data_IF_972544122977
#
_entry.id   IF_972544122977
#
_cell.length_a   1.000
_cell.length_b   1.000
_cell.length_c   1.000
_cell.angle_alpha   90.00
_cell.angle_beta   90.00
_cell.angle_gamma   90.00
#
_symmetry.space_group_name_H-M   'P 1'
#
loop_
_entity.id
_entity.type
_entity.pdbx_description
1 polymer ?
#
# COMPACT_ATOMS: atom_id res chain seq x y z
N UNK A 1 10.94 -7.83 -12.27
CA UNK A 1 11.65 -7.13 -11.93
C UNK A 1 10.50 -7.01 -10.52
N UNK A 2 10.26 -7.58 -9.40
CA UNK A 2 9.07 -7.33 -8.13
C UNK A 2 10.15 -5.95 -7.50
N UNK A 3 9.14 -5.02 -7.39
CA UNK A 3 9.53 -3.89 -6.49
C UNK A 3 8.49 -3.62 -5.53
N UNK A 4 8.59 -3.04 -3.98
CA UNK A 4 7.93 -2.21 -3.18
C UNK A 4 7.44 -0.94 -3.78
N UNK A 5 6.32 -0.34 -3.65
CA UNK A 5 6.32 0.68 -4.32
C UNK A 5 5.54 1.40 -2.87
N UNK A 6 4.88 1.45 -2.07
CA UNK A 6 4.69 1.77 -0.45
C UNK A 6 2.93 1.33 -0.37
N UNK A 7 2.33 1.77 0.80
CA UNK A 7 3.24 3.51 1.35
C UNK A 7 4.45 3.00 2.12
N UNK A 8 4.89 4.34 2.37
CA UNK A 8 6.45 4.30 3.06
C UNK A 8 7.12 5.57 2.65
N UNK A 9 8.62 5.70 2.85
CA UNK A 9 9.29 7.09 3.12
C UNK A 9 9.52 6.87 1.68
N UNK A 10 8.79 8.64 1.32
CA UNK A 10 9.04 9.03 0.06
C UNK A 10 9.77 8.86 -1.02
N UNK A 11 11.20 9.51 -0.07
CA UNK A 11 12.51 9.43 -1.02
C UNK A 11 12.69 7.74 -1.65
N UNK A 12 12.88 7.22 -0.07
CA UNK A 12 13.43 5.94 -0.63
C UNK A 12 12.50 5.01 -1.64
N UNK A 13 10.99 5.55 -1.63
CA UNK A 13 10.18 4.25 -2.74
C UNK A 13 10.65 5.15 -4.44
N UNK A 14 11.04 6.47 -4.54
CA UNK A 14 11.15 6.63 -5.75
C UNK A 14 12.58 6.29 -6.46
N UNK A 15 13.77 6.10 -5.11
CA UNK A 15 14.71 5.14 -5.70
C UNK A 15 14.57 4.24 -5.69
N UNK A 16 13.95 2.99 -5.18
CA UNK A 16 13.93 1.59 -5.64
C UNK A 16 12.93 1.31 -6.32
N UNK A 17 11.80 2.09 -7.01
CA UNK A 17 11.39 2.46 -8.17
C UNK A 17 11.85 2.37 -9.23
N UNK A 18 12.79 3.69 -9.13
CA UNK A 18 13.45 4.25 -10.66
C UNK A 18 14.79 3.03 -11.12
N UNK A 19 15.17 2.82 -9.40
CA UNK A 19 15.87 1.42 -9.78
C UNK A 19 15.72 0.41 -10.56
N UNK A 20 14.64 -0.34 -10.16
CA UNK A 20 13.57 -1.10 -10.46
C UNK A 20 13.48 -1.06 -12.16
N UNK A 21 13.09 0.05 -12.02
CA UNK A 21 12.34 0.24 -13.63
C UNK A 21 13.61 0.20 -15.01
N UNK A 22 14.64 0.81 -14.38
CA UNK A 22 16.22 1.24 -14.68
C UNK A 22 16.86 -0.45 -15.18
N UNK A 23 16.63 -1.39 -14.20
CA UNK A 23 17.14 -2.50 -14.57
C UNK A 23 16.39 -3.53 -15.26
N UNK A 24 14.99 -3.57 -15.10
CA UNK A 24 13.84 -3.97 -16.20
C UNK A 24 14.16 -3.72 -17.68
N UNK A 25 14.36 -2.37 -17.62
CA UNK A 25 14.47 -1.97 -18.87
C UNK A 25 16.02 -2.44 -19.63
N UNK A 26 16.85 -2.81 -18.89
CA UNK A 26 18.01 -2.93 -19.32
C UNK A 26 17.96 -4.57 -19.34
N UNK A 27 17.18 -5.39 -19.17
CA UNK A 27 17.32 -6.73 -19.12
C UNK A 27 15.80 -7.17 -20.01
N UNK A 28 15.13 -6.02 -20.29
CA UNK A 28 14.20 -6.06 -21.43
C UNK A 28 12.82 -6.82 -20.52
N UNK A 29 12.88 -7.20 -19.49
CA UNK A 29 11.99 -7.49 -18.97
C UNK A 29 10.86 -6.50 -18.05
N UNK A 30 9.47 -6.73 -17.62
CA UNK A 30 8.89 -5.93 -16.85
C UNK A 30 9.47 -5.49 -15.18
N UNK A 31 9.07 -4.40 -15.19
CA UNK A 31 9.18 -3.79 -13.30
C UNK A 31 7.59 -4.15 -13.23
N UNK A 32 7.16 -4.86 -12.06
CA UNK A 32 5.88 -4.98 -11.10
C UNK A 32 5.84 -4.47 -9.99
N UNK A 33 5.18 -3.68 -9.48
CA UNK A 33 4.85 -2.79 -8.00
C UNK A 33 4.27 -3.89 -7.03
N UNK A 34 4.61 -4.04 -6.23
CA UNK A 34 3.79 -4.75 -5.39
C UNK A 34 4.09 -3.42 -3.96
N UNK A 35 2.19 -3.53 -3.39
CA UNK A 35 2.23 -2.27 -2.06
C UNK A 35 2.49 -2.89 -0.76
N UNK A 36 2.60 -2.65 -0.08
CA UNK A 36 2.33 -2.99 1.64
C UNK A 36 1.21 -3.31 1.71
N UNK A 37 -0.11 -3.02 1.12
CA UNK A 37 -1.47 -3.69 1.54
C UNK A 37 -1.63 -4.98 0.55
N UNK A 38 -0.89 -5.29 -0.39
CA UNK A 38 -0.82 -6.55 -1.12
C UNK A 38 -0.08 -7.26 -0.54
N UNK A 39 0.64 -6.94 0.18
CA UNK A 39 1.40 -7.91 0.88
C UNK A 39 0.56 -8.70 2.17
N UNK A 40 0.32 -7.86 3.40
CA UNK A 40 -0.97 -7.61 4.67
C UNK A 40 -1.74 -8.78 3.59
N UNK A 41 -2.23 -8.60 2.75
CA UNK A 41 -3.72 -9.41 2.08
C UNK A 41 -3.04 -10.68 2.00
N UNK A 42 -1.83 -10.50 1.62
CA UNK A 42 -1.49 -11.77 1.08
C UNK A 42 -1.26 -12.81 1.96
N UNK A 43 -1.46 -12.49 3.29
CA UNK A 43 -1.21 -13.14 4.61
C UNK A 43 -2.68 -13.34 5.58
N UNK A 44 -3.40 -12.75 4.76
CA UNK A 44 -5.03 -13.11 5.30
C UNK A 44 -5.64 -13.71 4.48
N UNK A 45 -6.23 -14.54 4.90
CA UNK A 45 -7.41 -15.64 4.30
C UNK A 45 -8.45 -15.37 4.21
N UNK A 46 -9.40 -14.36 5.02
CA UNK A 46 -10.78 -13.83 4.98
C UNK A 46 -10.95 -12.92 3.43
N UNK A 47 -12.29 -13.27 2.94
CA UNK A 47 -12.81 -12.73 1.88
C UNK A 47 -12.76 -11.11 1.96
N UNK A 48 -13.10 -10.79 3.16
CA UNK A 48 -13.18 -9.34 3.49
C UNK A 48 -12.59 -9.05 4.32
N UNK A 49 -11.63 -7.72 3.78
CA UNK A 49 -9.91 -7.52 4.85
C UNK A 49 -10.17 -6.39 4.09
N UNK A 50 -9.78 -5.24 5.60
CA UNK A 50 -9.71 -4.20 5.67
C UNK A 50 -7.86 -3.87 6.43
N UNK A 51 -7.45 -4.03 5.22
CA UNK A 51 -5.63 -3.57 5.18
C UNK A 51 -5.36 -2.84 5.86
N UNK A 52 -4.23 -2.53 7.25
CA UNK A 52 -4.18 -1.58 7.81
C UNK A 52 -2.27 -2.06 7.85
N UNK A 53 -1.98 -0.38 7.68
CA UNK A 53 -0.34 -0.57 7.73
C UNK A 53 0.02 1.24 9.00
N UNK A 54 1.43 0.73 9.55
CA UNK A 54 1.67 1.64 10.11
C UNK A 54 1.90 3.39 9.48
N UNK A 55 1.21 4.19 9.58
CA UNK A 55 1.31 5.40 9.18
C UNK A 55 2.69 6.44 10.19
N UNK A 56 2.54 7.62 9.75
CA UNK A 56 3.10 8.61 10.56
C UNK A 56 2.65 9.00 11.20
N UNK A 57 3.35 9.41 12.18
CA UNK A 57 2.92 10.17 13.71
C UNK A 57 1.78 9.04 14.45
N UNK A 58 1.71 8.09 14.46
CA UNK A 58 0.61 7.00 15.03
C UNK A 58 -0.50 6.49 14.55
N UNK A 59 -0.59 7.86 13.03
CA UNK A 59 -1.52 7.26 11.66
C UNK A 59 -1.64 5.54 11.48
N UNK A 60 -2.71 5.86 10.30
CA UNK A 60 -2.41 4.27 9.48
C UNK A 60 -2.89 4.59 8.15
N UNK A 61 -2.39 3.95 7.58
CA UNK A 61 -2.44 3.68 6.03
C UNK A 61 -3.93 2.25 5.91
N UNK A 62 -4.51 2.77 5.52
CA UNK A 62 -5.88 1.89 4.48
C UNK A 62 -6.39 1.37 3.76
N UNK A 63 -6.54 0.46 3.38
CA UNK A 63 -7.05 -0.43 2.10
C UNK A 63 -7.85 -1.29 2.34
N UNK A 64 -9.21 -1.24 1.69
CA UNK A 64 -10.38 -2.53 1.46
C UNK A 64 -9.77 -3.43 0.76
N UNK A 65 -10.24 -4.59 0.98
CA UNK A 65 -10.53 -5.83 -0.02
C UNK A 65 -11.60 -6.54 -0.02
N UNK A 66 -12.54 -7.15 -1.19
CA UNK A 66 -12.82 -7.94 -1.60
C UNK A 66 -12.63 -8.85 -2.29
N UNK A 67 -12.19 -10.31 -1.46
CA UNK A 67 -11.33 -11.55 -2.57
C UNK A 67 -9.83 -10.61 -2.48
N UNK A 68 -9.39 -10.88 -3.97
CA UNK A 68 -7.84 -10.05 -4.74
C UNK A 68 -8.36 -8.52 -5.04
N UNK A 69 -9.61 -8.04 -4.98
CA UNK A 69 -9.88 -6.34 -5.44
C UNK A 69 -9.80 -6.09 -4.42
N UNK A 70 -9.20 -4.72 -4.85
CA UNK A 70 -9.23 -3.27 -3.73
C UNK A 70 -10.60 -3.05 -4.16
N UNK A 71 -10.80 -2.31 -3.03
CA UNK A 71 -12.51 -1.95 -2.77
C UNK A 71 -11.97 0.09 -2.04
N UNK A 72 -12.08 1.05 -3.20
CA UNK A 72 -11.71 2.28 -3.30
C UNK A 72 -10.15 2.63 -3.20
N UNK A 73 -9.88 4.02 -3.59
CA UNK A 73 -8.56 4.17 -3.09
C UNK A 73 -8.00 4.07 -1.72
N UNK A 74 -6.69 3.56 -1.19
CA UNK A 74 -6.19 3.74 -0.21
C UNK A 74 -6.32 5.25 0.86
N UNK A 75 -6.26 5.16 1.86
CA UNK A 75 -6.61 6.13 2.93
C UNK A 75 -5.61 6.43 3.62
N UNK A 76 -5.29 7.64 4.07
CA UNK A 76 -4.19 8.06 5.68
C UNK A 76 -5.33 8.47 6.74
N UNK A 77 -5.44 7.81 7.48
CA UNK A 77 -5.71 8.29 8.87
C UNK A 77 -4.73 9.01 9.71
N UNK A 78 -5.28 9.71 10.23
CA UNK A 78 -4.11 10.35 11.71
C UNK A 78 -4.57 10.22 12.47
N UNK A 79 -5.96 9.47 12.91
CA UNK A 79 -5.94 8.88 13.96
C UNK A 79 -7.17 7.98 13.40
N UNK A 80 -6.55 6.61 14.52
CA UNK A 80 -7.60 4.96 14.12
C UNK A 80 -8.88 5.45 14.34
N UNK A 81 -8.67 5.98 15.84
CA UNK A 81 -10.29 6.28 16.31
C UNK A 81 -11.37 6.72 15.54
N UNK A 82 -10.65 7.70 14.60
CA UNK A 82 -11.47 8.63 14.16
C UNK A 82 -11.60 7.92 12.61
N UNK A 83 -11.82 7.10 12.33
CA UNK A 83 -11.71 6.85 10.89
C UNK A 83 -13.50 6.53 10.15
N UNK A 84 -13.74 6.51 8.94
CA UNK A 84 -15.00 6.06 8.44
C UNK A 84 -15.43 4.82 8.18
N UNK A 85 -16.30 4.10 9.31
CA UNK A 85 -16.86 2.90 9.12
C UNK A 85 -16.73 2.27 7.66
N UNK A 86 -17.38 3.32 6.44
CA UNK A 86 -17.29 3.02 4.94
C UNK A 86 -16.35 2.73 4.62
N UNK A 87 -15.24 2.87 5.54
CA UNK A 87 -13.64 2.66 4.84
C UNK A 87 -13.35 0.93 4.56
N UNK A 88 -14.41 0.43 5.43
CA UNK A 88 -14.11 -0.97 5.62
C UNK A 88 -15.17 -1.60 3.95
N UNK A 89 -14.72 -2.91 3.54
CA UNK A 89 -15.50 -3.25 2.99
C UNK A 89 -16.72 -3.81 3.04
N UNK A 90 -18.04 -3.17 2.62
CA UNK A 90 -18.90 -4.14 3.30
C UNK A 90 -19.34 -5.29 2.97
N UNK A 91 -20.23 -5.71 4.03
CA UNK A 91 -21.10 -6.71 4.16
C UNK A 91 -20.33 -7.33 5.29
N UNK A 92 -21.09 -8.70 5.84
CA UNK A 92 -20.80 -9.38 6.92
C UNK A 92 -19.33 -10.26 7.21
N UNK A 93 -18.55 -10.41 8.17
CA UNK A 93 -16.96 -11.47 8.19
C UNK A 93 -16.16 -10.51 7.81
N UNK A 94 -16.29 -8.80 7.73
CA UNK A 94 -15.04 -8.21 7.65
C UNK A 94 -13.70 -8.49 8.78
N UNK A 95 -12.28 -8.56 8.17
CA UNK A 95 -11.62 -8.90 9.36
C UNK A 95 -10.34 -7.85 8.69
N UNK A 96 -9.98 -7.04 9.94
CA UNK A 96 -8.96 -6.42 10.32
C UNK A 96 -7.68 -7.05 10.28
N UNK A 97 -6.33 -6.56 9.41
CA UNK A 97 -5.14 -6.88 9.18
C UNK A 97 -4.18 -5.83 9.28
N UNK A 98 -3.74 -6.23 10.60
CA UNK A 98 -2.50 -5.47 10.66
C UNK A 98 -2.11 -4.55 11.09
N UNK A 99 -1.55 -3.42 10.97
CA UNK A 99 -1.24 -2.17 12.83
C UNK A 99 -2.61 -1.69 13.37
N UNK A 100 -2.48 -1.55 14.73
CA UNK A 100 -4.10 -1.15 15.32
C UNK A 100 -5.24 -1.95 14.77
N UNK A 101 -4.89 -3.40 14.61
CA UNK A 101 -6.30 -3.87 14.26
C UNK A 101 -7.05 -3.93 15.19
N UNK A 102 -7.04 -4.11 16.35
CA UNK A 102 -7.83 -4.16 17.34
C UNK A 102 -8.59 -3.03 17.42
N UNK A 103 -8.39 -1.60 17.57
CA UNK A 103 -8.70 -0.18 17.44
C UNK A 103 -9.60 -0.06 16.09
N UNK A 104 -9.19 -0.55 15.23
CA UNK A 104 -9.62 -0.26 14.02
C UNK A 104 -11.25 -1.52 14.03
N UNK A 105 -10.93 -2.52 14.36
CA UNK A 105 -12.24 -3.62 14.15
C UNK A 105 -13.17 -3.32 14.96
N UNK A 106 -13.15 -2.31 16.39
CA UNK A 106 -14.09 -1.89 17.41
C UNK A 106 -14.80 -0.50 16.39
N UNK A 107 -13.97 0.24 15.64
CA UNK A 107 -14.50 1.44 15.08
C UNK A 107 -15.60 0.92 13.45
N UNK A 108 -15.22 -0.35 13.25
CA UNK A 108 -16.00 -0.87 11.67
C UNK A 108 -16.61 -1.98 12.05
N UNK A 109 -16.63 -2.39 13.36
CA UNK A 109 -17.50 -3.86 13.63
C UNK A 109 -17.10 -4.93 12.93
N UNK A 110 -15.73 -5.07 13.03
CA UNK A 110 -15.10 -5.85 12.28
C UNK A 110 -15.51 -7.64 13.13
N UNK A 111 -15.57 -8.50 12.16
CA UNK A 111 -15.94 -9.89 12.45
C UNK A 111 -14.42 -10.65 13.63
N UNK A 112 -13.58 -10.01 13.25
CA UNK A 112 -12.16 -10.74 13.77
C UNK A 112 -10.53 -9.63 13.55
N UNK A 113 -9.83 -9.82 14.32
CA UNK A 113 -8.44 -9.53 14.00
C UNK A 113 -7.52 -10.36 13.52
N UNK A 114 -6.39 -9.77 12.88
CA UNK A 114 -5.51 -10.43 12.46
C UNK A 114 -4.13 -9.65 12.46
N UNK A 115 -3.47 -9.51 13.55
CA UNK A 115 -1.87 -8.73 14.20
C UNK A 115 -1.13 -9.45 12.85
N UNK A 116 -0.35 -8.61 12.22
CA UNK A 116 0.53 -8.68 11.28
C UNK A 116 1.67 -7.48 10.79
N UNK A 117 2.47 -7.74 10.25
CA UNK A 117 3.33 -6.74 10.05
C UNK A 117 4.46 -7.15 8.61
N UNK A 118 4.44 -6.36 8.12
CA UNK A 118 5.48 -6.33 6.73
C UNK A 118 6.89 -7.07 7.37
N UNK A 119 7.59 -6.83 8.08
CA UNK A 119 9.24 -7.14 8.65
C UNK A 119 9.10 -8.60 8.48
N UNK A 120 7.57 -9.01 9.06
CA UNK A 120 7.61 -10.92 9.73
C UNK A 120 7.29 -11.48 8.45
N UNK A 121 6.61 -10.72 7.37
CA UNK A 121 6.29 -11.82 6.53
C UNK A 121 7.54 -11.97 5.33
N UNK A 122 8.80 -11.59 5.53
CA UNK A 122 10.04 -11.56 4.68
C UNK A 122 9.45 -10.98 3.15
N UNK A 123 9.97 -9.72 3.53
CA UNK A 123 9.40 -8.31 2.52
C UNK A 123 9.88 -8.33 1.12
N UNK A 124 11.16 -9.11 0.61
CA UNK A 124 11.52 -9.57 -0.73
C UNK A 124 11.16 -10.71 -1.43
N UNK A 125 10.80 -11.79 -0.54
CA UNK A 125 10.02 -13.04 -0.71
C UNK A 125 9.00 -12.84 -1.73
N UNK A 126 8.24 -12.09 -0.83
CA UNK A 126 6.67 -11.69 -0.48
C UNK A 126 6.68 -10.47 -1.57
N UNK A 127 7.12 -10.01 -1.83
CA UNK A 127 7.50 -9.03 -3.20
C UNK A 127 7.68 -10.19 -4.42
N UNK A 128 8.49 -10.58 -4.41
CA UNK A 128 9.25 -11.70 -6.01
C UNK A 128 7.79 -12.76 -6.17
N UNK A 129 7.08 -13.30 -4.64
CA UNK A 129 5.67 -14.25 -5.13
C UNK A 129 4.51 -13.15 -5.84
N UNK A 130 4.47 -12.38 -5.20
CA UNK A 130 3.18 -11.84 -5.89
C UNK A 130 3.78 -11.06 -7.27
N UNK A 131 4.60 -10.57 -7.73
CA UNK A 131 5.20 -9.92 -9.07
C UNK A 131 5.28 -11.53 -9.77
N UNK A 132 5.60 -12.43 -9.52
CA UNK A 132 6.05 -13.51 -9.82
C UNK A 132 4.30 -14.26 -10.60
N UNK A 133 3.65 -13.92 -9.49
CA UNK A 133 1.85 -14.63 -9.63
C UNK A 133 1.20 -13.46 -10.93
N UNK A 134 1.52 -11.82 -10.20
CA UNK A 134 1.52 -11.31 -11.12
C UNK A 134 1.29 -10.95 -12.84
N UNK A 135 2.94 -11.46 -13.37
CA UNK A 135 3.49 -11.75 -14.54
C UNK A 135 2.81 -13.15 -15.13
N UNK A 136 2.54 -14.52 -14.20
CA UNK A 136 2.36 -15.46 -14.70
C UNK A 136 0.73 -15.18 -15.32
N UNK A 137 -0.37 -13.95 -14.67
CA UNK A 137 -1.22 -14.08 -14.99
C UNK A 137 -2.20 -13.66 -16.12
N UNK A 138 -0.94 -13.31 -17.04
CA UNK A 138 -0.89 -12.55 -18.29
C UNK A 138 -2.09 -11.14 -18.19
N UNK A 139 -1.85 -10.89 -16.98
CA UNK A 139 -3.11 -9.29 -17.73
C UNK A 139 -2.02 -8.35 -17.57
N UNK A 140 -2.31 -7.01 -18.34
CA UNK A 140 -1.65 -6.09 -18.13
C UNK A 140 -0.69 -5.49 -16.86
N UNK A 141 0.81 -5.50 -17.35
CA UNK A 141 0.81 -4.98 -15.79
C UNK A 141 1.17 -3.64 -16.28
N UNK A 142 0.78 -2.84 -15.42
CA UNK A 142 1.49 -1.14 -15.58
C UNK A 142 2.53 -0.79 -15.06
N UNK A 143 3.12 0.69 -15.55
CA UNK A 143 4.49 0.48 -15.04
C UNK A 143 4.76 0.53 -13.21
N UNK A 144 5.67 0.50 -12.75
CA UNK A 144 5.21 0.86 -11.44
C UNK A 144 5.42 2.30 -10.64
N UNK A 145 4.80 2.65 -10.07
CA UNK A 145 5.24 4.49 -9.67
C UNK A 145 5.09 4.00 -7.82
N UNK A 146 5.68 5.15 -7.49
CA UNK A 146 5.45 5.47 -5.95
C UNK A 146 4.06 5.37 -5.43
N UNK A 147 3.18 4.36 -4.13
CA UNK A 147 2.04 4.63 -4.50
C UNK A 147 1.97 6.00 -3.27
N UNK A 148 1.82 7.40 -3.31
CA UNK A 148 1.50 8.05 -2.66
C UNK A 148 -0.07 8.48 -1.84
N UNK A 149 -0.10 7.39 -0.63
CA UNK A 149 -1.74 7.93 -0.20
C UNK A 149 -1.77 9.05 0.44
N UNK A 150 -0.89 9.62 1.14
CA UNK A 150 -0.83 11.43 1.64
C UNK A 150 -0.16 12.02 0.53
N UNK A 151 -0.75 13.38 0.70
CA UNK A 151 -0.33 14.04 -0.37
C UNK A 151 1.28 14.66 0.22
N UNK A 152 2.43 14.72 -0.31
CA UNK A 152 3.19 15.35 0.03
C UNK A 152 3.45 16.75 1.08
N UNK A 153 3.76 16.22 2.15
CA UNK A 153 3.97 17.56 3.11
C UNK A 153 4.79 18.65 2.56
N UNK A 154 4.65 19.55 1.31
CA UNK A 154 5.34 20.48 0.93
C UNK A 154 4.79 21.53 1.33
N UNK A 155 5.30 22.57 2.01
CA UNK A 155 4.91 23.85 2.16
C UNK A 155 5.19 24.31 0.80
N UNK A 156 4.12 25.63 0.99
CA UNK A 156 3.81 26.27 -0.79
C UNK A 156 5.30 27.27 -0.54
N UNK A 157 5.45 26.98 -2.13
CA UNK A 157 7.34 28.42 -2.78
C UNK A 157 6.63 29.43 -1.94
N UNK A 158 7.70 29.76 -1.03
CA UNK A 158 7.58 31.26 -0.35
C UNK A 158 7.65 32.25 -0.93
N UNK A 159 8.75 31.50 -2.20
CA UNK A 159 9.56 33.08 -3.11
C UNK A 159 8.57 32.81 -4.22
N UNK A 160 8.95 33.47 -5.45
CA UNK A 160 8.37 33.51 -6.79
C UNK A 160 9.72 32.87 -7.65
N UNK A 161 9.09 32.17 -8.63
CA UNK A 161 9.84 31.12 -9.06
C UNK A 161 11.04 32.12 -10.14
N UNK A 162 12.31 31.51 -10.10
CA UNK A 162 13.16 32.53 -10.77
C UNK A 162 12.98 32.85 -12.25
N UNK A 163 13.49 34.02 -12.37
CA UNK A 163 13.17 34.57 -13.65
C UNK A 163 13.97 33.47 -14.39
N UNK A 164 13.95 33.03 -15.20
CA UNK A 164 14.51 32.39 -16.50
C UNK A 164 14.95 33.40 -17.78
N UNK A 165 16.21 33.41 -17.56
CA UNK A 165 16.66 34.11 -18.32
C UNK A 165 16.51 33.90 -19.76
N UNK A 166 16.12 34.58 -21.07
CA UNK A 166 16.32 33.40 -22.12
C UNK A 166 17.66 33.24 -23.06
#
# INVERSE_FOLDING_TARGET
VGVGVGPGNFTGLRISVAAARGLALARGIPAIGVSGFDLLRMACSAERVLVSLPGPRGGVYLQGYVGAETVGAPVHADDPDAIDPAMAPGGAGVVVCGAEAARLALRVQAAATQEADLPTLGLAAGIARIAAARYGSGQSIARPAPLYVKPADAAPARAAPPVILP
#
